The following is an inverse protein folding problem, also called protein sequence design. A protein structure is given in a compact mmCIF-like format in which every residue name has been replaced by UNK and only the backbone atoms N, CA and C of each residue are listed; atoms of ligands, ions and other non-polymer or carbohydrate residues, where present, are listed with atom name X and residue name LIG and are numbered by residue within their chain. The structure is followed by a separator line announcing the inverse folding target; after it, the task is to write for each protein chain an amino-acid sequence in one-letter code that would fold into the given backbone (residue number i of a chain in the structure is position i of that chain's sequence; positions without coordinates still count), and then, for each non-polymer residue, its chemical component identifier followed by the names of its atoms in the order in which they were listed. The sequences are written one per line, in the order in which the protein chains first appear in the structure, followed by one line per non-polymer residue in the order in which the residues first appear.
data_IF_737292631165
#
_entry.id   IF_737292631165
#
_cell.length_a   1.000
_cell.length_b   1.000
_cell.length_c   1.000
_cell.angle_alpha   90.00
_cell.angle_beta   90.00
_cell.angle_gamma   90.00
#
_symmetry.space_group_name_H-M   'P 1'
#
loop_
_entity.id
_entity.type
_entity.pdbx_description
1 polymer ?
#
# COMPACT_ATOMS: atom_id res chain seq x y z
N UNK A 1 -0.58 7.13 -24.12
CA UNK A 1 0.45 7.84 -22.70
C UNK A 1 1.60 6.68 -22.48
N UNK A 2 1.33 5.45 -22.48
CA UNK A 2 2.72 4.41 -22.42
C UNK A 2 3.28 4.35 -23.10
N UNK A 3 3.02 4.13 -24.51
CA UNK A 3 3.81 4.35 -25.92
C UNK A 3 5.10 5.92 -25.63
N UNK A 4 4.69 6.52 -25.12
CA UNK A 4 5.69 8.25 -24.98
C UNK A 4 6.31 7.79 -24.00
N UNK A 5 5.96 7.35 -22.86
CA UNK A 5 6.45 7.07 -21.44
C UNK A 5 7.64 6.02 -22.08
N UNK A 6 7.63 4.96 -22.33
CA UNK A 6 8.59 3.95 -22.84
C UNK A 6 9.58 4.73 -24.04
N UNK A 7 9.87 5.62 -25.13
CA UNK A 7 9.99 5.67 -26.31
C UNK A 7 11.62 5.85 -26.23
N UNK A 8 11.62 6.52 -25.17
CA UNK A 8 13.82 6.44 -24.88
C UNK A 8 14.17 5.35 -24.07
N UNK A 9 13.63 4.11 -23.57
CA UNK A 9 13.99 3.19 -23.19
C UNK A 9 14.35 3.58 -22.01
N UNK A 10 13.49 4.15 -20.92
CA UNK A 10 14.06 4.31 -19.53
C UNK A 10 14.03 3.37 -18.60
N UNK A 11 15.25 3.45 -17.31
CA UNK A 11 15.70 2.11 -16.63
C UNK A 11 14.33 2.08 -15.58
N UNK A 12 13.78 3.20 -15.48
CA UNK A 12 12.44 3.12 -14.32
C UNK A 12 11.00 3.66 -14.88
N UNK A 13 10.26 3.21 -14.77
CA UNK A 13 8.55 3.72 -15.54
C UNK A 13 8.15 3.78 -14.33
N UNK A 14 7.40 5.11 -13.87
CA UNK A 14 6.51 5.56 -13.06
C UNK A 14 4.85 5.55 -13.16
N UNK A 15 4.26 4.30 -13.10
CA UNK A 15 2.93 4.29 -13.23
C UNK A 15 1.98 4.92 -11.99
N UNK A 16 0.86 5.98 -12.01
CA UNK A 16 0.70 6.71 -11.02
C UNK A 16 -1.12 6.85 -11.41
N UNK A 17 -1.69 5.38 -10.91
CA UNK A 17 -3.14 5.02 -10.83
C UNK A 17 -3.31 4.49 -12.25
N UNK A 18 -2.56 4.09 -13.31
CA UNK A 18 -2.52 3.47 -14.73
C UNK A 18 -3.84 2.99 -14.90
N UNK A 19 -4.73 2.57 -14.06
CA UNK A 19 -5.62 1.76 -14.03
C UNK A 19 -7.38 2.41 -13.80
N UNK A 20 -7.25 3.55 -13.36
CA UNK A 20 -7.90 4.43 -12.68
C UNK A 20 -9.07 4.95 -13.97
N UNK A 21 -9.82 4.54 -13.80
CA UNK A 21 -11.44 4.85 -14.40
C UNK A 21 -11.62 4.00 -15.23
N UNK A 22 -10.71 2.66 -15.55
CA UNK A 22 -11.34 1.40 -16.10
C UNK A 22 -11.86 0.44 -16.17
N UNK A 23 -12.53 0.00 -17.10
CA UNK A 23 -13.08 -1.64 -16.77
C UNK A 23 -11.96 -2.71 -16.52
N UNK A 24 -12.64 -3.51 -16.08
CA UNK A 24 -11.96 -4.56 -15.48
C UNK A 24 -11.14 -5.16 -16.73
N UNK A 25 -11.64 -5.58 -17.67
CA UNK A 25 -11.31 -5.96 -18.95
C UNK A 25 -10.13 -5.50 -19.37
N UNK A 26 -10.18 -3.44 -19.75
CA UNK A 26 -9.25 -2.96 -19.70
C UNK A 26 -7.70 -3.18 -19.09
N UNK A 27 -8.70 -3.16 -17.88
CA UNK A 27 -7.37 -2.92 -16.43
C UNK A 27 -6.40 -4.03 -16.71
N UNK A 28 -7.00 -5.41 -16.61
CA UNK A 28 -6.46 -6.47 -16.93
C UNK A 28 -5.72 -6.54 -18.35
N UNK A 29 -5.91 -6.01 -19.42
CA UNK A 29 -4.89 -5.82 -20.65
C UNK A 29 -3.76 -4.41 -20.39
N UNK A 30 -4.28 -3.65 -19.55
CA UNK A 30 -2.95 -2.92 -19.43
C UNK A 30 -1.83 -3.20 -18.39
N UNK A 31 -2.73 -4.19 -16.88
CA UNK A 31 -1.66 -4.86 -16.53
C UNK A 31 -0.97 -5.61 -17.22
N UNK A 32 -1.08 -6.52 -18.00
CA UNK A 32 -0.13 -7.13 -18.88
C UNK A 32 0.95 -7.02 -19.71
N UNK A 33 0.18 -5.07 -20.16
CA UNK A 33 1.32 -4.68 -21.02
C UNK A 33 2.33 -4.15 -20.55
N UNK A 34 1.74 -3.89 -19.33
CA UNK A 34 2.60 -3.18 -18.48
C UNK A 34 4.25 -4.48 -17.70
N UNK A 35 3.36 -5.96 -17.38
CA UNK A 35 3.84 -6.52 -17.59
C UNK A 35 5.32 -7.49 -18.10
N UNK A 36 4.77 -6.94 -19.99
CA UNK A 36 5.10 -8.02 -21.01
C UNK A 36 6.47 -6.43 -21.12
N UNK A 37 6.11 -5.11 -20.85
CA UNK A 37 7.03 -4.07 -21.31
C UNK A 37 8.10 -4.30 -19.91
N UNK A 38 7.62 -4.41 -18.83
CA UNK A 38 9.04 -5.06 -17.92
C UNK A 38 9.87 -5.79 -18.28
N UNK A 39 9.22 -7.23 -18.63
CA UNK A 39 10.20 -7.92 -19.40
C UNK A 39 10.93 -7.93 -20.13
N UNK A 40 10.38 -7.07 -21.22
CA UNK A 40 11.03 -7.26 -22.65
C UNK A 40 11.83 -6.01 -22.83
N UNK A 41 12.18 -4.51 -21.72
CA UNK A 41 13.03 -4.00 -21.40
C UNK A 41 13.96 -3.83 -20.14
N UNK A 42 13.34 -5.01 -19.37
CA UNK A 42 14.46 -4.84 -18.37
C UNK A 42 14.17 -3.99 -17.48
N UNK A 43 12.18 -3.15 -17.37
CA UNK A 43 12.61 -2.26 -16.77
C UNK A 43 12.65 -2.22 -14.93
N UNK A 44 12.73 -1.23 -14.40
CA UNK A 44 12.45 -1.50 -12.85
C UNK A 44 11.07 -0.16 -12.67
N UNK A 45 10.06 -0.73 -12.28
CA UNK A 45 8.43 -0.15 -12.04
C UNK A 45 8.38 0.46 -10.82
N UNK A 46 7.97 1.67 -10.90
CA UNK A 46 7.17 2.08 -9.55
C UNK A 46 5.59 2.19 -10.00
N UNK A 47 4.91 1.49 -9.34
CA UNK A 47 3.43 0.95 -9.24
C UNK A 47 2.44 1.82 -8.46
N UNK A 48 1.90 2.88 -8.63
CA UNK A 48 0.87 3.75 -7.82
C UNK A 48 -0.54 3.61 -7.40
N UNK A 49 -0.78 2.67 -6.88
CA UNK A 49 -2.82 2.32 -7.01
C UNK A 49 -3.13 2.55 -5.26
N UNK A 50 -4.34 2.89 -5.30
CA UNK A 50 -5.14 2.43 -4.21
C UNK A 50 -5.95 0.82 -3.82
N UNK A 51 -6.20 0.78 -5.31
CA UNK A 51 -6.57 -1.22 -5.75
C UNK A 51 -5.47 -2.21 -5.14
N UNK A 52 -5.34 -2.71 -3.53
CA UNK A 52 -5.04 -3.50 -3.76
C UNK A 52 -4.98 -4.68 -4.18
N UNK A 53 -5.73 -5.37 -4.70
CA UNK A 53 -6.13 -6.99 -5.85
C UNK A 53 -5.20 -6.33 -6.88
N UNK A 54 -4.65 -5.22 -7.70
CA UNK A 54 -4.17 -5.12 -8.25
C UNK A 54 -2.61 -4.65 -7.97
N UNK A 55 -2.35 -4.54 -6.73
CA UNK A 55 -0.85 -4.56 -6.11
C UNK A 55 -0.36 -5.76 -5.92
N UNK A 56 -1.30 -6.31 -5.42
CA UNK A 56 -1.31 -8.16 -5.11
C UNK A 56 -0.97 -8.66 -6.99
N UNK A 57 -1.10 -7.97 -7.89
CA UNK A 57 -0.92 -9.39 -9.02
C UNK A 57 0.64 -8.45 -9.42
N UNK A 58 0.76 -7.23 -9.26
CA UNK A 58 1.82 -6.40 -10.39
C UNK A 58 3.07 -6.16 -9.54
N UNK A 59 2.98 -6.36 -7.88
CA UNK A 59 4.70 -6.06 -7.50
C UNK A 59 5.22 -7.24 -6.92
N UNK A 60 6.68 -6.67 -6.53
CA UNK A 60 7.54 -7.66 -5.65
C UNK A 60 7.33 -7.36 -4.52
N UNK A 61 7.46 -6.11 -4.49
CA UNK A 61 7.78 -5.16 -3.07
C UNK A 61 6.40 -4.11 -3.17
N UNK A 62 6.17 -4.12 -1.69
CA UNK A 62 4.95 -2.73 -1.20
C UNK A 62 5.82 -1.82 -0.60
N UNK A 63 5.14 -0.59 -0.78
CA UNK A 63 5.29 0.20 0.56
C UNK A 63 3.62 0.79 0.92
N UNK A 64 3.19 0.77 1.63
CA UNK A 64 2.15 1.29 2.09
C UNK A 64 2.34 2.72 2.48
N UNK A 65 1.58 3.48 2.46
CA UNK A 65 1.24 4.88 2.76
C UNK A 65 -0.04 5.69 3.35
N UNK A 66 0.54 6.55 4.45
CA UNK A 66 -1.03 7.05 4.65
C UNK A 66 -0.42 8.50 5.28
N UNK A 67 -1.43 9.43 4.77
CA UNK A 67 -0.89 10.60 5.38
C UNK A 67 0.13 10.98 4.59
N UNK A 68 0.56 10.70 3.74
CA UNK A 68 2.23 11.28 3.23
C UNK A 68 3.21 10.56 3.82
N UNK A 69 2.73 9.63 4.71
CA UNK A 69 3.95 8.69 5.95
C UNK A 69 4.01 7.63 5.39
N UNK A 70 5.51 6.91 4.77
CA UNK A 70 5.59 5.81 4.48
C UNK A 70 5.45 4.75 6.04
N UNK A 71 4.46 3.77 6.36
CA UNK A 71 4.13 3.28 7.58
C UNK A 71 4.19 1.92 7.03
N UNK A 72 4.59 0.97 6.36
CA UNK A 72 5.28 -0.36 5.83
C UNK A 72 5.76 -0.54 4.82
N UNK A 73 7.06 -1.19 4.73
CA UNK A 73 7.44 -1.50 3.57
C UNK A 73 8.06 -2.64 3.50
N UNK A 74 7.70 -3.68 2.66
CA UNK A 74 8.10 -5.24 2.84
C UNK A 74 7.39 -5.97 1.27
N UNK A 75 8.24 -7.43 1.29
CA UNK A 75 7.97 -8.21 0.37
C UNK A 75 6.09 -8.35 -0.26
N UNK A 76 6.00 -8.36 -1.41
CA UNK A 76 4.50 -8.40 -1.23
C UNK A 76 3.96 -9.67 -0.35
N UNK A 77 4.72 -10.46 -0.04
CA UNK A 77 4.12 -11.85 0.95
C UNK A 77 4.19 -11.21 2.49
N UNK A 78 4.92 -10.29 3.06
CA UNK A 78 4.79 -9.80 3.70
C UNK A 78 3.39 -8.93 3.84
N UNK A 79 3.53 -7.65 2.90
CA UNK A 79 2.28 -7.42 3.50
C UNK A 79 1.28 -7.74 3.14
N UNK A 80 0.83 -8.55 2.33
CA UNK A 80 -0.56 -9.07 2.24
C UNK A 80 -0.92 -10.70 2.92
N UNK A 81 0.55 -11.06 3.92
CA UNK A 81 0.14 -12.49 4.75
C UNK A 81 0.24 -12.06 6.35
N UNK A 82 1.23 -11.16 6.51
CA UNK A 82 2.22 -11.06 8.04
C UNK A 82 2.25 -9.39 7.76
N UNK A 83 1.14 -8.47 7.88
CA UNK A 83 1.16 -7.22 7.58
C UNK A 83 1.39 -6.64 9.37
N UNK A 84 2.68 -5.67 9.84
CA UNK A 84 2.65 -5.26 10.88
C UNK A 84 1.99 -4.21 10.96
N UNK A 85 1.89 -3.02 10.51
CA UNK A 85 1.08 -2.07 10.52
C UNK A 85 -0.23 -1.57 10.78
N UNK A 86 -0.89 -1.55 12.05
CA UNK A 86 -2.40 -1.52 12.38
C UNK A 86 -3.38 -1.25 10.85
N UNK A 87 -2.82 0.03 10.16
CA UNK A 87 -3.47 0.77 9.21
C UNK A 87 -3.81 -0.58 8.01
N UNK A 88 -2.09 -0.91 7.55
CA UNK A 88 -2.17 -2.40 6.43
C UNK A 88 -3.73 -3.28 6.82
N UNK A 89 -2.98 -3.99 7.90
CA UNK A 89 -4.08 -4.76 8.54
C UNK A 89 -5.89 -4.07 8.16
N UNK A 90 -5.78 -3.06 8.94
CA UNK A 90 -7.20 -2.62 8.00
C UNK A 90 -7.78 -2.87 6.87
N UNK A 91 -6.59 -1.92 6.37
CA UNK A 91 -6.79 -1.91 4.70
C UNK A 91 -7.12 -3.36 3.87
N UNK A 92 -6.34 -4.42 4.48
CA UNK A 92 -6.60 -5.67 3.92
C UNK A 92 -7.73 -6.76 4.39
N UNK A 93 -8.56 -6.07 5.45
CA UNK A 93 -9.74 -6.36 5.81
C UNK A 93 -11.10 -5.80 5.22
N UNK A 94 -11.09 -4.71 5.00
CA UNK A 94 -11.35 -3.95 4.22
C UNK A 94 -12.05 -4.81 2.82
N UNK A 95 -10.98 -5.26 2.31
CA UNK A 95 -10.83 -5.79 1.10
C UNK A 95 -12.15 -7.18 1.08
N UNK A 96 -12.85 -7.04 0.12
CA UNK A 96 -13.77 -8.55 -0.41
C UNK A 96 -12.87 -9.21 -0.47
N UNK A 97 -13.18 -10.62 -0.13
CA UNK A 97 -12.71 -11.93 -0.56
C UNK A 97 -14.08 -12.91 -1.08
N UNK A 98 -13.45 -13.96 -1.92
CA UNK A 98 -14.35 -14.81 -2.25
C UNK A 98 -15.22 -15.37 -1.36
N UNK A 99 -14.67 -15.39 0.22
CA UNK A 99 -14.56 -16.37 1.43
C UNK A 99 -15.46 -15.15 2.42
N UNK A 100 -15.75 -13.56 1.61
CA UNK A 100 -16.24 -12.93 2.97
C UNK A 100 -17.63 -12.78 2.68
N UNK A 101 -18.74 -13.05 4.26
CA UNK A 101 -19.78 -13.09 4.31
C UNK A 101 -20.61 -11.93 3.70
N UNK A 102 -21.16 -12.49 2.57
CA UNK A 102 -22.20 -10.85 2.20
C UNK A 102 -23.22 -10.76 3.26
N UNK A 103 -23.55 -11.30 4.19
CA UNK A 103 -24.49 -11.16 5.23
C UNK A 103 -24.31 -9.79 5.75
N UNK A 104 -22.92 -9.31 5.97
CA UNK A 104 -22.24 -8.97 7.43
C UNK A 104 -21.60 -7.67 6.60
N UNK A 105 -21.48 -6.28 6.97
CA UNK A 105 -21.14 -5.30 6.65
C UNK A 105 -19.51 -5.38 6.55
N UNK A 106 -18.70 -4.91 5.25
CA UNK A 106 -17.51 -5.01 5.64
C UNK A 106 -16.21 -4.32 6.87
N UNK A 107 -15.43 -5.07 7.49
CA UNK A 107 -14.64 -4.60 8.14
C UNK A 107 -14.33 -2.68 7.70
N UNK A 108 -14.74 -1.43 8.18
CA UNK A 108 -13.76 -0.51 7.50
C UNK A 108 -13.59 0.39 8.38
N UNK A 109 -11.90 0.77 7.98
CA UNK A 109 -11.26 1.71 9.05
C UNK A 109 -12.32 3.13 8.96
N UNK A 110 -12.47 2.92 10.83
CA UNK A 110 -13.34 4.03 11.36
C UNK A 110 -12.82 5.43 11.31
N UNK A 111 -13.44 6.87 10.71
CA UNK A 111 -13.45 7.84 10.74
C UNK A 111 -12.34 8.32 9.49
N UNK A 112 -12.18 9.52 9.09
CA UNK A 112 -11.57 10.14 8.01
C UNK A 112 -9.73 10.34 8.19
N UNK A 113 -9.05 10.29 6.60
CA UNK A 113 -7.89 10.98 6.48
C UNK A 113 -7.40 12.40 7.27
N UNK A 114 -7.24 12.75 7.73
CA UNK A 114 -6.79 13.66 8.02
C UNK A 114 -6.06 14.89 7.42
N UNK A 115 -6.52 15.75 6.62
CA UNK A 115 -6.12 16.82 6.11
C UNK A 115 -4.53 17.13 6.43
N UNK A 116 -4.00 17.24 5.23
CA UNK A 116 -2.24 17.55 5.56
C UNK A 116 -2.08 18.69 6.50
N UNK A 117 -2.32 19.83 6.69
CA UNK A 117 -2.93 20.89 8.11
C UNK A 117 -2.58 20.27 9.34
N UNK A 118 -3.46 19.18 9.09
CA UNK A 118 -4.09 18.68 10.59
C UNK A 118 -3.54 17.18 10.87
N UNK A 119 -2.64 16.89 9.89
CA UNK A 119 -1.75 15.54 10.65
C UNK A 119 -1.03 15.95 11.81
N UNK A 120 -0.82 14.84 12.84
CA UNK A 120 -0.42 14.88 14.42
C UNK A 120 0.91 14.87 13.90
N UNK A 121 1.46 15.51 15.25
CA UNK A 121 2.92 15.52 15.14
C UNK A 121 3.82 13.92 15.60
N UNK A 122 2.85 13.08 15.52
CA UNK A 122 3.12 11.71 16.16
C UNK A 122 2.87 10.45 14.68
N UNK A 123 1.98 9.87 15.15
CA UNK A 123 2.13 8.58 13.94
C UNK A 123 0.68 9.34 13.35
N UNK A 124 0.14 9.74 12.30
CA UNK A 124 -0.55 9.91 11.48
C UNK A 124 -1.95 8.57 11.51
N UNK A 125 -1.58 8.00 11.83
CA UNK A 125 -2.43 6.91 11.88
C UNK A 125 -3.17 6.48 13.46
N UNK A 126 -2.62 7.37 13.92
CA UNK A 126 -2.90 7.27 16.10
C UNK A 126 -4.36 7.76 16.30
N UNK A 127 -5.08 8.85 15.57
CA UNK A 127 -6.39 8.84 15.61
C UNK A 127 -7.43 8.05 15.56
N UNK A 128 -6.87 7.33 14.58
CA UNK A 128 -7.71 6.27 13.98
C UNK A 128 -7.43 4.67 14.46
N UNK A 129 -6.20 4.93 15.12
CA UNK A 129 -5.37 3.09 15.39
C UNK A 129 -6.12 2.60 16.97
N UNK A 130 -7.11 1.43 16.53
CA UNK A 130 -7.33 0.70 18.04
C UNK A 130 -6.66 -0.20 18.80
N UNK A 131 -4.78 0.22 18.53
CA UNK A 131 -3.90 -0.03 18.91
C UNK A 131 -2.87 1.12 19.58
N UNK A 132 -3.47 2.17 19.56
CA UNK A 132 -2.50 3.27 20.11
C UNK A 132 -2.26 3.35 21.33
N UNK A 133 -1.05 3.29 21.57
CA UNK A 133 -0.63 3.76 22.99
C UNK A 133 0.09 5.24 22.94
N UNK A 134 0.19 5.78 24.05
CA UNK A 134 0.75 6.90 24.21
C UNK A 134 2.29 8.03 23.51
N UNK A 135 2.53 6.35 23.17
CA UNK A 135 3.94 7.17 22.39
C UNK A 135 3.80 7.14 21.01
N UNK A 136 2.59 6.75 20.73
CA UNK A 136 1.96 6.77 18.96
C UNK A 136 1.74 8.44 18.98
N UNK A 137 1.37 9.29 20.12
CA UNK A 137 1.11 11.17 19.60
C UNK A 137 2.11 12.00 19.92
N UNK A 138 3.32 11.34 21.01
CA UNK A 138 4.65 11.91 21.25
C UNK A 138 5.62 12.43 20.19
N UNK A 139 5.63 11.32 18.84
CA UNK A 139 6.38 11.62 17.72
C UNK A 139 5.88 10.44 16.46
N UNK A 140 6.61 11.27 15.60
CA UNK A 140 6.36 10.10 14.58
C UNK A 140 7.49 8.73 14.54
N UNK A 141 6.92 7.99 14.71
CA UNK A 141 8.00 6.54 15.27
C UNK A 141 8.73 6.51 14.37
N UNK A 142 9.94 5.55 14.55
CA UNK A 142 10.69 5.33 13.59
C UNK A 142 10.40 3.92 12.69
N UNK A 143 11.34 4.17 11.40
CA UNK A 143 10.57 2.66 10.27
C UNK A 143 11.71 1.95 10.89
N UNK A 144 11.30 0.72 11.73
CA UNK A 144 11.98 -0.39 12.02
C UNK A 144 11.98 -1.61 11.01
N UNK A 145 13.06 -2.54 11.17
CA UNK A 145 13.05 -3.85 10.69
C UNK A 145 12.53 -4.92 11.70
N UNK A 146 11.45 -5.19 10.99
CA UNK A 146 10.25 -6.24 11.72
C UNK A 146 11.21 -7.66 11.28
N UNK A 147 11.38 -7.37 9.79
CA UNK A 147 11.86 -9.14 9.98
C UNK A 147 12.55 -9.20 8.77
N UNK A 148 13.34 -9.69 8.15
CA UNK A 148 14.10 -9.77 6.82
C UNK A 148 13.77 -8.70 5.78
N UNK A 149 14.19 -7.64 5.48
CA UNK A 149 13.79 -6.62 4.83
C UNK A 149 12.06 -6.09 4.63
N UNK A 150 11.28 -6.76 6.23
CA UNK A 150 10.01 -6.07 6.10
C UNK A 150 10.07 -5.09 7.47
N UNK A 151 9.94 -3.88 7.07
CA UNK A 151 9.63 -2.64 8.20
C UNK A 151 8.54 -2.23 8.15
N UNK A 152 8.12 -1.30 9.63
CA UNK A 152 6.93 -0.84 9.87
C UNK A 152 7.27 -0.04 10.70
N UNK A 153 6.62 1.48 10.63
CA UNK A 153 6.56 2.92 11.69
C UNK A 153 5.09 2.36 12.25
N UNK A 154 5.83 1.52 13.74
CA UNK A 154 4.93 1.65 14.72
C UNK A 154 5.54 0.76 16.05
N UNK A 155 5.35 1.77 17.19
CA UNK A 155 6.02 1.25 18.15
C UNK A 155 5.56 0.22 18.97
N UNK A 156 4.11 -0.47 18.62
CA UNK A 156 2.77 -1.94 18.56
C UNK A 156 3.65 -2.47 18.75
N UNK A 157 4.17 -3.00 17.21
CA UNK A 157 4.93 -4.15 16.53
C UNK A 157 6.42 -4.71 16.87
N UNK A 158 6.81 -3.58 17.85
CA UNK A 158 8.26 -4.09 18.39
C UNK A 158 7.85 -4.28 19.89
N UNK A 159 6.52 -4.44 20.56
CA UNK A 159 6.23 -4.73 21.48
C UNK A 159 6.29 -6.60 22.35
N UNK A 160 6.74 -7.26 21.31
CA UNK A 160 6.58 -8.74 21.13
C UNK A 160 7.77 -9.33 21.12
#
# INVERSE_FOLDING_TARGET
MIAMAIVNRPQLLIADEPTTALDVTIQAQILELLAGLRSKFNLAMLFISHDLAVVSQVADRVAVMYAGTLVELGSKQDIFHAPAHPYTRGLLKAVPTLRTDRTRPLETIEGTVPPLHLVPAGCPFEPRCGFRVEECARSLPVLVEVSGGHWARCPVVNAG
#
